data_IF_211608272699
#
_entry.id   IF_211608272699
#
_cell.length_a   1.000
_cell.length_b   1.000
_cell.length_c   1.000
_cell.angle_alpha   90.00
_cell.angle_beta   90.00
_cell.angle_gamma   90.00
#
_symmetry.space_group_name_H-M   'P 1'
#
loop_
_entity.id
_entity.type
_entity.pdbx_description
1 polymer ?
#
# COMPACT_ATOMS: atom_id res chain seq x y z
N UNK A 1 -13.68 18.29 -7.51
CA UNK A 1 -12.62 18.91 -6.81
C UNK A 1 -11.76 19.32 -8.01
N UNK A 2 -10.33 20.13 -7.49
CA UNK A 2 -9.62 20.94 -9.07
C UNK A 2 -8.27 19.88 -8.51
N UNK A 3 -8.13 19.51 -10.16
CA UNK A 3 -7.00 18.82 -9.57
C UNK A 3 -5.61 20.04 -10.14
N UNK A 4 -4.58 20.11 -9.35
CA UNK A 4 -3.39 21.52 -9.38
C UNK A 4 -2.59 21.48 -9.88
N UNK A 5 -1.91 22.18 -10.45
CA UNK A 5 -0.17 21.72 -10.59
C UNK A 5 0.42 21.43 -9.52
N UNK A 6 0.60 21.45 -8.11
CA UNK A 6 1.04 20.33 -7.34
C UNK A 6 0.84 19.16 -7.25
N UNK A 7 -0.18 18.78 -7.67
CA UNK A 7 -0.94 17.25 -8.02
C UNK A 7 -0.32 16.86 -9.39
N UNK A 8 -0.17 17.64 -10.31
CA UNK A 8 0.65 17.24 -11.26
C UNK A 8 1.95 16.73 -11.06
N UNK A 9 2.86 17.58 -10.30
CA UNK A 9 4.12 17.83 -10.04
C UNK A 9 4.25 15.97 -9.13
N UNK A 10 3.30 16.12 -8.31
CA UNK A 10 3.51 14.63 -7.20
C UNK A 10 3.26 13.90 -8.39
N UNK A 11 2.18 13.72 -9.49
CA UNK A 11 2.43 12.62 -10.53
C UNK A 11 3.40 11.91 -11.52
N UNK A 12 4.16 13.24 -11.54
CA UNK A 12 5.77 13.19 -12.18
C UNK A 12 6.42 12.58 -10.98
N UNK A 13 6.55 13.10 -10.22
CA UNK A 13 7.28 11.96 -9.06
C UNK A 13 7.03 11.07 -8.84
N UNK A 14 5.71 10.51 -8.95
CA UNK A 14 5.56 8.96 -8.82
C UNK A 14 5.76 8.38 -9.56
N UNK A 15 6.21 8.36 -11.38
CA UNK A 15 7.04 7.93 -11.69
C UNK A 15 7.93 7.88 -12.10
N UNK A 16 9.19 9.00 -11.56
CA UNK A 16 10.15 8.66 -11.20
C UNK A 16 10.68 8.11 -10.17
N UNK A 17 10.15 7.80 -9.05
CA UNK A 17 10.15 6.80 -7.54
C UNK A 17 10.06 5.32 -8.48
N UNK A 18 8.74 5.30 -9.49
CA UNK A 18 8.59 4.11 -9.88
C UNK A 18 9.78 3.01 -10.36
N UNK A 19 10.16 3.47 -11.60
CA UNK A 19 11.12 3.62 -12.04
C UNK A 19 12.66 3.54 -11.47
N UNK A 20 12.68 4.73 -10.66
CA UNK A 20 13.76 4.28 -9.52
C UNK A 20 13.78 2.90 -8.71
N UNK A 21 12.94 2.43 -8.24
CA UNK A 21 12.30 1.26 -7.54
C UNK A 21 12.58 0.29 -8.38
N UNK A 22 12.30 0.01 -9.65
CA UNK A 22 12.29 -0.93 -10.61
C UNK A 22 14.01 -1.26 -11.03
N UNK A 23 14.74 -0.18 -10.96
CA UNK A 23 16.38 -0.04 -11.31
C UNK A 23 16.91 -0.67 -10.12
N UNK A 24 16.58 -0.12 -8.90
CA UNK A 24 17.07 -0.48 -7.18
C UNK A 24 16.82 -1.81 -7.37
N UNK A 25 16.06 -2.81 -7.27
CA UNK A 25 15.04 -3.59 -7.13
C UNK A 25 15.89 -5.07 -7.85
N UNK A 26 16.48 -4.26 -9.32
CA UNK A 26 17.02 -5.46 -10.16
C UNK A 26 18.47 -5.37 -9.99
N UNK A 27 19.04 -4.11 -9.94
CA UNK A 27 20.62 -3.99 -9.12
C UNK A 27 20.92 -5.01 -7.85
N UNK A 28 19.65 -4.56 -6.79
CA UNK A 28 20.15 -5.26 -5.59
C UNK A 28 20.09 -6.95 -5.90
N UNK A 29 19.04 -7.49 -6.41
CA UNK A 29 19.31 -8.98 -7.46
C UNK A 29 20.47 -9.30 -7.89
N UNK A 30 20.79 -8.26 -8.80
CA UNK A 30 22.75 -8.29 -9.27
C UNK A 30 23.41 -8.67 -8.73
N UNK A 31 23.12 -7.57 -7.77
CA UNK A 31 24.70 -7.45 -6.51
C UNK A 31 24.69 -8.93 -6.02
N UNK A 32 23.57 -9.35 -4.93
CA UNK A 32 23.14 -10.77 -4.70
C UNK A 32 24.06 -11.77 -5.15
N UNK A 33 23.71 -11.95 -6.81
CA UNK A 33 24.44 -13.05 -7.55
C UNK A 33 25.74 -12.81 -7.39
N UNK A 34 26.05 -11.68 -7.85
CA UNK A 34 27.78 -11.48 -7.87
C UNK A 34 28.36 -11.97 -6.14
N UNK A 35 27.81 -11.18 -5.25
CA UNK A 35 28.20 -11.34 -4.18
C UNK A 35 28.44 -12.87 -3.73
N UNK A 36 27.73 -13.85 -4.41
CA UNK A 36 27.60 -15.13 -4.09
C UNK A 36 26.61 -16.17 -3.65
N UNK A 37 25.37 -14.99 -3.28
CA UNK A 37 24.26 -14.92 -2.40
C UNK A 37 23.21 -15.57 -3.29
N UNK A 38 23.41 -16.40 -3.79
CA UNK A 38 21.97 -17.03 -4.84
C UNK A 38 20.58 -16.74 -4.64
N UNK A 39 20.61 -17.60 -3.03
CA UNK A 39 19.23 -17.37 -2.63
C UNK A 39 18.82 -16.45 -2.40
N UNK A 40 19.60 -15.15 -1.85
CA UNK A 40 18.50 -14.22 -2.05
C UNK A 40 18.51 -13.64 -3.42
N UNK A 41 19.13 -13.50 -4.57
CA UNK A 41 19.44 -12.90 -5.57
C UNK A 41 17.86 -13.42 -6.68
N UNK A 42 17.95 -14.90 -5.90
CA UNK A 42 16.64 -15.53 -6.17
C UNK A 42 15.12 -15.24 -6.01
N UNK A 43 15.09 -15.18 -4.40
CA UNK A 43 14.16 -14.70 -3.92
C UNK A 43 13.88 -13.20 -4.20
N UNK A 44 14.90 -12.08 -4.12
CA UNK A 44 14.62 -10.39 -4.48
C UNK A 44 13.84 -10.34 -5.92
N UNK A 45 14.33 -11.25 -6.97
CA UNK A 45 14.10 -11.35 -8.07
C UNK A 45 12.58 -12.08 -8.42
N UNK A 46 12.41 -13.01 -7.54
CA UNK A 46 10.55 -13.57 -7.59
C UNK A 46 9.96 -12.48 -6.86
N UNK A 47 10.18 -11.81 -5.91
CA UNK A 47 9.25 -10.94 -5.28
C UNK A 47 8.98 -9.75 -6.47
N UNK A 48 9.90 -9.48 -6.89
CA UNK A 48 9.80 -8.13 -7.95
C UNK A 48 8.59 -8.38 -9.35
N UNK A 49 9.59 -9.84 -9.35
CA UNK A 49 8.22 -10.49 -11.02
C UNK A 49 6.93 -10.88 -10.27
N UNK A 50 6.81 -11.53 -9.06
CA UNK A 50 5.72 -11.37 -8.54
C UNK A 50 4.44 -10.12 -8.58
N UNK A 51 5.34 -9.67 -7.66
CA UNK A 51 4.41 -7.67 -7.28
C UNK A 51 4.29 -7.08 -8.53
N UNK A 52 5.13 -7.06 -9.78
CA UNK A 52 4.83 -6.69 -10.96
C UNK A 52 3.78 -7.55 -12.08
N UNK A 53 4.05 -8.92 -11.67
CA UNK A 53 3.02 -9.08 -12.75
C UNK A 53 1.74 -9.39 -12.08
N UNK A 54 1.22 -9.22 -10.66
CA UNK A 54 0.15 -9.06 -10.10
C UNK A 54 -0.95 -7.57 -10.51
N UNK A 55 0.25 -6.53 -10.18
CA UNK A 55 -0.24 -5.13 -10.83
C UNK A 55 -0.55 -5.13 -12.12
N UNK A 56 0.18 -5.73 -13.32
CA UNK A 56 0.20 -5.62 -14.61
C UNK A 56 -1.50 -6.38 -14.81
N UNK A 57 -2.02 -7.65 -14.18
CA UNK A 57 -3.03 -8.18 -13.90
C UNK A 57 -4.16 -7.33 -14.01
N UNK A 58 -3.90 -6.56 -12.73
CA UNK A 58 -5.20 -5.87 -12.52
C UNK A 58 -4.45 -4.22 -13.24
N UNK A 59 -3.82 -4.04 -13.61
CA UNK A 59 -4.03 -2.44 -14.82
C UNK A 59 -4.19 -2.78 -16.15
N UNK A 60 -4.07 -4.09 -16.78
CA UNK A 60 -4.82 -4.39 -17.85
C UNK A 60 -6.44 -4.87 -17.90
N UNK A 61 -6.69 -5.57 -16.63
CA UNK A 61 -8.37 -5.75 -16.17
C UNK A 61 -8.95 -4.62 -16.42
N UNK A 62 -8.34 -3.41 -15.53
CA UNK A 62 -8.91 -1.99 -15.39
C UNK A 62 -8.73 -1.17 -16.56
N UNK A 63 -7.60 -1.63 -16.89
CA UNK A 63 -7.25 -0.51 -18.82
C UNK A 63 -8.46 -0.90 -19.91
N UNK A 64 -8.65 -2.54 -19.95
CA UNK A 64 -9.72 -2.90 -20.50
C UNK A 64 -11.30 -2.49 -20.28
N UNK A 65 -11.51 -2.46 -19.47
CA UNK A 65 -12.72 -1.28 -18.58
C UNK A 65 -12.70 -0.56 -18.89
N UNK A 66 -11.64 0.61 -18.94
CA UNK A 66 -12.25 1.68 -19.29
C UNK A 66 -12.13 2.11 -20.75
N UNK A 67 -11.14 1.08 -21.77
CA UNK A 67 -11.77 0.97 -23.04
C UNK A 67 -13.38 0.62 -23.22
N UNK A 68 -13.90 -0.56 -22.93
CA UNK A 68 -15.08 -0.92 -23.16
C UNK A 68 -16.47 0.32 -22.64
N UNK A 69 -15.65 1.43 -21.67
CA UNK A 69 -16.86 2.43 -21.24
C UNK A 69 -16.36 3.41 -22.19
N UNK A 70 -15.45 3.51 -22.76
CA UNK A 70 -15.02 4.50 -24.11
C UNK A 70 -15.41 3.99 -25.31
N UNK A 71 -16.10 2.92 -25.12
CA UNK A 71 -16.65 2.39 -26.68
C UNK A 71 -15.24 1.96 -27.58
N UNK A 72 -14.30 1.75 -27.18
CA UNK A 72 -12.95 1.36 -27.57
C UNK A 72 -12.65 -0.21 -27.69
N UNK A 73 -12.09 -1.12 -28.58
CA UNK A 73 -12.19 -2.48 -28.79
C UNK A 73 -10.39 -2.46 -28.54
N UNK A 74 -10.62 -3.61 -27.66
CA UNK A 74 -9.37 -3.87 -26.85
C UNK A 74 -8.39 -4.33 -27.81
N UNK A 75 -7.36 -3.25 -28.32
CA UNK A 75 -6.71 -4.36 -29.07
C UNK A 75 -5.03 -4.89 -28.71
N UNK A 76 -5.01 -5.74 -29.58
CA UNK A 76 -4.28 -7.20 -28.67
C UNK A 76 -2.84 -6.42 -28.65
N UNK A 77 -2.13 -5.25 -28.96
CA UNK A 77 -1.07 -4.61 -28.96
C UNK A 77 -0.63 -4.07 -27.29
N UNK A 78 -2.37 -3.46 -26.74
CA UNK A 78 -2.21 -3.66 -25.36
C UNK A 78 -1.48 -4.63 -24.53
N UNK A 79 -2.26 -5.74 -24.86
CA UNK A 79 -2.28 -6.91 -24.10
C UNK A 79 -0.81 -6.78 -23.90
N UNK A 80 0.42 -7.45 -25.43
CA UNK A 80 1.62 -7.41 -25.25
C UNK A 80 2.17 -6.62 -24.19
N UNK A 81 1.95 -5.58 -24.73
CA UNK A 81 2.28 -3.96 -23.72
C UNK A 81 2.51 -4.50 -22.60
N UNK A 82 0.95 -5.20 -21.63
CA UNK A 82 1.09 -5.21 -20.20
C UNK A 82 1.73 -6.68 -19.89
N UNK A 83 2.01 -7.57 -21.26
CA UNK A 83 2.95 -8.87 -20.95
C UNK A 83 4.27 -8.35 -20.59
N UNK A 84 4.95 -7.38 -21.24
CA UNK A 84 6.41 -6.81 -21.33
C UNK A 84 6.35 -5.52 -20.39
N UNK A 85 5.52 -5.77 -19.45
CA UNK A 85 5.54 -4.74 -18.40
C UNK A 85 5.40 -3.13 -18.71
N UNK A 86 5.17 -2.92 -19.56
CA UNK A 86 5.34 -1.45 -20.59
C UNK A 86 3.97 -1.06 -19.93
N UNK A 87 2.67 -1.68 -19.40
CA UNK A 87 1.52 -1.35 -19.28
C UNK A 87 1.06 -0.40 -18.03
N UNK A 88 1.94 -0.27 -17.09
CA UNK A 88 2.03 0.75 -16.21
C UNK A 88 2.52 2.36 -16.89
N UNK A 89 3.60 2.14 -17.89
CA UNK A 89 3.98 2.92 -18.21
C UNK A 89 2.84 3.80 -19.39
N UNK A 90 2.12 3.01 -20.05
CA UNK A 90 0.92 3.58 -21.04
C UNK A 90 -0.06 4.78 -19.47
N UNK A 91 -0.35 3.88 -18.13
CA UNK A 91 -1.03 4.55 -17.27
C UNK A 91 -0.99 5.39 -17.20
N UNK A 92 1.00 5.91 -16.43
CA UNK A 92 1.22 6.97 -16.06
C UNK A 92 1.22 8.21 -17.09
N UNK A 93 1.60 7.60 -18.81
CA UNK A 93 1.64 8.68 -19.72
C UNK A 93 0.01 9.12 -19.77
N UNK A 94 -1.20 8.45 -20.13
CA UNK A 94 -2.71 8.95 -19.83
C UNK A 94 -2.27 9.87 -18.80
N UNK A 95 -2.28 9.39 -17.50
CA UNK A 95 -2.67 10.31 -16.58
C UNK A 95 -2.00 11.25 -16.81
N UNK A 96 -0.75 11.48 -17.38
CA UNK A 96 0.24 12.75 -16.79
C UNK A 96 -0.72 13.38 -18.82
N UNK A 97 -0.69 12.99 -19.10
CA UNK A 97 -1.15 13.51 -20.21
C UNK A 97 -2.82 14.89 -19.87
N UNK A 98 -3.67 13.77 -19.30
CA UNK A 98 -4.68 14.62 -19.20
C UNK A 98 -4.67 15.57 -18.09
N UNK A 99 -3.59 14.88 -16.94
CA UNK A 99 -3.35 15.51 -15.73
C UNK A 99 -2.97 17.43 -16.18
N UNK A 100 -1.76 17.23 -17.45
CA UNK A 100 -1.64 18.63 -17.88
C UNK A 100 -2.27 19.18 -18.32
N UNK A 101 -3.26 18.75 -18.87
CA UNK A 101 -4.18 19.59 -19.20
C UNK A 101 -5.14 20.59 -18.57
N UNK A 102 -5.49 19.32 -17.49
CA UNK A 102 -6.25 19.73 -16.20
C UNK A 102 -5.75 20.95 -15.45
N UNK A 103 -4.43 20.82 -15.56
CA UNK A 103 -3.50 21.51 -14.56
C UNK A 103 -2.77 22.74 -14.86
N UNK A 104 -2.86 23.04 -16.38
CA UNK A 104 -2.21 24.09 -17.01
C UNK A 104 -3.22 24.82 -18.58
N UNK A 105 -3.93 24.22 -19.28
CA UNK A 105 -4.57 24.50 -20.04
C UNK A 105 -5.85 24.94 -19.69
N UNK A 106 -6.73 24.81 -18.97
CA UNK A 106 -8.08 24.89 -18.65
C UNK A 106 -8.09 25.44 -17.70
N UNK A 107 -7.76 26.56 -17.49
CA UNK A 107 -7.54 27.93 -16.05
C UNK A 107 -7.86 28.68 -17.07
N UNK A 108 -7.76 29.20 -18.58
CA UNK A 108 -8.45 30.23 -19.22
C UNK A 108 -9.48 30.16 -19.96
N UNK A 109 -10.46 30.25 -19.91
CA UNK A 109 -11.85 31.18 -20.01
C UNK A 109 -13.03 30.09 -20.42
N UNK A 110 -13.92 30.72 -20.42
CA UNK A 110 -15.40 30.51 -21.03
C UNK A 110 -16.31 29.52 -20.37
N UNK A 111 -17.64 30.19 -19.93
CA UNK A 111 -18.97 30.21 -18.89
C UNK A 111 -19.63 29.13 -19.18
N UNK A 112 -19.25 28.36 -20.14
CA UNK A 112 -20.18 26.95 -20.49
C UNK A 112 -19.85 25.50 -20.59
N UNK A 113 -18.70 25.86 -19.99
CA UNK A 113 -18.19 24.37 -19.56
C UNK A 113 -17.83 23.86 -18.38
N UNK A 114 -18.70 24.00 -16.91
CA UNK A 114 -18.40 23.92 -15.66
C UNK A 114 -18.50 22.55 -15.69
N UNK A 115 -19.53 21.58 -16.31
CA UNK A 115 -19.99 20.69 -15.93
C UNK A 115 -18.62 19.68 -16.64
N UNK A 116 -18.29 19.59 -17.47
CA UNK A 116 -17.24 18.99 -18.41
C UNK A 116 -16.01 19.17 -17.53
N UNK A 117 -15.80 20.64 -17.11
CA UNK A 117 -14.27 20.22 -16.02
C UNK A 117 -14.30 19.70 -15.28
N UNK A 118 -15.79 19.79 -14.42
CA UNK A 118 -15.72 18.90 -13.24
C UNK A 118 -15.27 17.16 -13.50
N UNK A 119 -16.37 16.93 -14.88
CA UNK A 119 -15.67 15.86 -15.13
C UNK A 119 -14.28 15.36 -15.81
N UNK A 120 -13.56 15.89 -15.65
CA UNK A 120 -12.42 16.38 -16.40
C UNK A 120 -11.30 15.62 -14.81
N UNK A 121 -11.78 16.83 -14.40
CA UNK A 121 -10.83 17.31 -12.86
C UNK A 121 -10.98 15.49 -12.40
N UNK A 122 -12.64 15.42 -12.43
CA UNK A 122 -12.98 14.10 -11.64
C UNK A 122 -12.13 12.36 -12.61
N UNK A 123 -12.43 12.34 -13.43
CA UNK A 123 -11.49 11.85 -14.45
C UNK A 123 -9.78 11.34 -13.55
N UNK A 124 -9.00 12.48 -13.87
CA UNK A 124 -7.48 12.56 -13.51
C UNK A 124 -7.70 12.00 -11.56
N UNK A 125 -8.24 12.37 -11.64
CA UNK A 125 -7.92 12.27 -9.67
C UNK A 125 -8.28 10.21 -9.85
N UNK A 126 -9.45 9.95 -10.33
CA UNK A 126 -9.51 8.41 -10.31
C UNK A 126 -8.47 7.59 -11.26
N UNK A 127 -8.05 8.32 -12.15
CA UNK A 127 -6.93 7.62 -12.69
C UNK A 127 -5.87 7.45 -11.91
N UNK A 128 -5.13 8.73 -11.05
CA UNK A 128 -4.15 8.62 -9.94
C UNK A 128 -4.41 8.39 -8.86
N UNK A 129 -5.82 8.05 -8.83
CA UNK A 129 -6.21 7.11 -7.49
C UNK A 129 -6.07 5.87 -8.04
N UNK A 130 -6.14 5.37 -9.12
CA UNK A 130 -5.78 4.09 -9.45
C UNK A 130 -4.39 3.32 -9.67
N UNK A 131 -3.91 4.46 -10.03
CA UNK A 131 -2.21 4.26 -9.94
C UNK A 131 -1.46 4.31 -8.47
N UNK A 132 -2.46 5.09 -7.81
CA UNK A 132 -2.04 4.62 -6.28
C UNK A 132 -2.05 3.38 -5.67
N UNK A 133 -3.08 3.15 -5.99
CA UNK A 133 -3.67 1.47 -5.10
C UNK A 133 -2.74 0.45 -6.45
N UNK A 134 -2.26 0.71 -7.64
CA UNK A 134 -1.22 -0.26 -8.18
C UNK A 134 -0.06 -0.11 -7.50
N UNK A 135 0.45 1.19 -6.97
CA UNK A 135 2.02 1.04 -6.52
C UNK A 135 1.65 0.49 -4.85
N UNK A 136 0.58 1.10 -4.23
CA UNK A 136 0.09 0.23 -3.09
C UNK A 136 0.48 -1.35 -3.12
N UNK A 137 -0.04 -1.79 -4.19
CA UNK A 137 -0.27 -3.42 -4.29
C UNK A 137 1.56 -3.90 -4.27
N UNK A 138 2.06 -3.14 -5.26
CA UNK A 138 3.31 -3.17 -5.27
C UNK A 138 4.16 -3.38 -4.43
N UNK A 139 4.05 -2.13 -3.89
CA UNK A 139 5.08 -2.07 -2.47
C UNK A 139 4.90 -3.03 -0.95
N UNK A 140 3.62 -3.72 -1.06
CA UNK A 140 3.39 -4.71 -0.26
C UNK A 140 3.80 -6.00 -0.97
N UNK A 141 3.35 -6.43 -2.20
CA UNK A 141 3.46 -7.61 -2.29
C UNK A 141 5.24 -8.01 -3.00
N UNK A 142 5.85 -7.31 -3.12
CA UNK A 142 7.28 -6.69 -3.49
C UNK A 142 8.19 -6.15 -2.47
N UNK A 143 8.09 -4.82 -1.98
CA UNK A 143 8.35 -4.34 -0.98
C UNK A 143 8.60 -4.88 0.64
N UNK A 144 7.37 -5.48 0.56
CA UNK A 144 7.10 -5.59 2.28
C UNK A 144 8.14 -7.39 2.89
N UNK A 145 8.12 -7.69 1.40
CA UNK A 145 9.22 -9.41 1.64
C UNK A 145 10.20 -8.80 1.35
N UNK A 146 10.81 -8.38 0.69
CA UNK A 146 12.16 -7.40 0.34
C UNK A 146 12.68 -6.78 1.62
N UNK A 147 12.02 -6.08 2.41
CA UNK A 147 12.58 -5.79 3.65
C UNK A 147 12.44 -6.44 4.57
N UNK A 148 11.87 -7.57 4.74
CA UNK A 148 11.97 -8.77 5.88
C UNK A 148 13.78 -9.21 5.16
N UNK A 149 13.65 -9.36 4.20
CA UNK A 149 14.93 -10.19 3.48
C UNK A 149 16.19 -9.30 4.10
N UNK A 150 16.03 -7.93 3.83
CA UNK A 150 16.99 -7.29 3.87
C UNK A 150 17.15 -6.79 5.42
N UNK A 151 16.38 -7.31 6.44
CA UNK A 151 16.09 -6.93 7.90
C UNK A 151 17.36 -8.05 8.56
N UNK A 152 16.73 -9.35 7.80
CA UNK A 152 17.34 -10.98 8.02
C UNK A 152 18.97 -10.43 7.84
N UNK A 153 19.20 -9.96 6.99
CA UNK A 153 20.73 -9.71 6.19
C UNK A 153 21.13 -9.15 7.05
N UNK A 154 20.83 -8.01 7.77
CA UNK A 154 21.48 -6.74 8.49
C UNK A 154 21.35 -7.35 9.81
N UNK A 155 20.61 -8.21 10.18
CA UNK A 155 20.64 -8.99 11.97
C UNK A 155 21.74 -10.01 11.53
N UNK A 156 21.60 -10.76 10.48
CA UNK A 156 23.02 -12.17 10.39
C UNK A 156 23.90 -11.75 10.40
N UNK A 157 24.57 -10.03 9.41
CA UNK A 157 25.80 -9.90 9.04
C UNK A 157 26.54 -9.54 10.84
N UNK A 158 25.37 -8.86 11.76
CA UNK A 158 26.15 -8.29 12.62
C UNK A 158 26.54 -6.72 13.23
N UNK A 159 27.67 -6.53 12.30
CA UNK A 159 28.07 -5.63 11.83
C UNK A 159 27.89 -4.55 10.57
N UNK A 160 26.34 -4.34 10.99
CA UNK A 160 25.49 -3.24 9.84
C UNK A 160 26.20 -1.84 9.70
N UNK A 161 26.61 -1.64 8.56
CA UNK A 161 27.16 -0.68 8.07
C UNK A 161 26.07 0.47 8.44
N UNK A 162 26.07 2.01 8.60
CA UNK A 162 25.28 3.16 9.04
C UNK A 162 24.23 3.34 7.76
N UNK A 163 25.08 3.18 6.47
CA UNK A 163 24.67 3.03 5.25
C UNK A 163 23.38 1.61 4.98
N UNK A 164 23.47 0.86 5.68
CA UNK A 164 22.64 -0.05 5.53
C UNK A 164 21.06 0.13 6.61
N UNK A 165 21.30 0.31 7.81
CA UNK A 165 20.37 1.28 8.70
C UNK A 165 19.95 1.77 8.23
N UNK A 166 20.30 2.77 7.21
CA UNK A 166 19.35 4.28 6.09
C UNK A 166 18.93 3.88 5.49
N UNK A 167 19.36 2.43 4.76
CA UNK A 167 18.45 2.02 3.86
C UNK A 167 17.61 0.91 4.06
N UNK A 168 17.02 0.47 4.75
CA UNK A 168 16.58 -0.31 5.86
C UNK A 168 15.39 1.21 6.03
N UNK A 169 15.37 2.30 6.91
CA UNK A 169 14.86 2.81 7.19
C UNK A 169 14.03 3.86 5.85
N UNK A 170 14.80 3.72 4.94
CA UNK A 170 14.12 4.35 4.12
C UNK A 170 13.44 3.46 3.23
N UNK A 171 13.19 2.30 3.15
CA UNK A 171 12.59 1.15 2.75
C UNK A 171 11.19 0.82 3.21
N UNK A 172 11.59 1.13 4.82
CA UNK A 172 9.98 1.51 5.83
C UNK A 172 9.41 2.61 5.58
N UNK A 173 9.99 3.67 5.12
CA UNK A 173 9.32 4.70 5.03
C UNK A 173 8.54 4.68 3.75
N UNK A 174 9.17 4.39 2.92
CA UNK A 174 8.58 4.13 1.30
C UNK A 174 7.25 3.35 1.12
N UNK A 175 7.41 1.99 2.17
CA UNK A 175 6.18 1.30 2.27
C UNK A 175 4.85 2.23 2.86
N UNK A 176 5.49 2.95 3.75
CA UNK A 176 4.34 3.44 4.86
C UNK A 176 3.79 4.72 4.35
N UNK A 177 4.78 5.03 3.56
CA UNK A 177 4.16 6.74 2.32
C UNK A 177 3.55 6.20 1.20
N UNK A 178 3.40 5.35 0.84
CA UNK A 178 2.50 4.13 -0.23
C UNK A 178 1.25 4.36 0.05
N UNK A 179 1.14 4.09 1.52
CA UNK A 179 0.24 3.92 2.18
C UNK A 179 -0.59 4.94 2.41
N UNK A 180 0.22 5.87 2.77
CA UNK A 180 -0.56 7.71 3.13
C UNK A 180 -0.51 8.39 1.60
N UNK A 181 -0.09 7.83 0.87
CA UNK A 181 -0.39 8.32 -1.12
C UNK A 181 -2.14 7.78 -0.95
N UNK A 182 -1.84 6.56 -0.88
CA UNK A 182 -2.73 5.91 -1.24
C UNK A 182 -4.35 6.46 -0.50
N UNK A 183 -3.93 6.56 0.49
CA UNK A 183 -5.06 6.98 1.36
C UNK A 183 -5.38 8.81 0.95
N UNK A 184 -4.87 9.44 0.71
CA UNK A 184 -4.71 10.39 0.04
C UNK A 184 -5.75 10.60 -0.96
N UNK A 185 -5.04 10.02 -1.83
CA UNK A 185 -5.30 9.79 -3.11
C UNK A 185 -7.34 9.34 -3.06
N UNK A 186 -7.34 8.34 -2.60
CA UNK A 186 -9.11 7.11 -2.27
C UNK A 186 -9.72 8.63 -1.60
N UNK A 187 -9.21 9.65 -0.20
CA UNK A 187 -10.30 10.59 0.00
C UNK A 187 -10.13 11.19 -1.07
N UNK A 188 -9.69 11.75 -2.14
CA UNK A 188 -9.62 12.89 -2.91
C UNK A 188 -10.69 12.49 -4.20
N UNK A 189 -10.66 11.04 -4.68
CA UNK A 189 -11.42 10.38 -5.38
C UNK A 189 -13.16 10.23 -5.14
N UNK A 190 -13.06 10.14 -4.15
CA UNK A 190 -14.54 9.99 -2.75
C UNK A 190 -15.07 11.57 -3.04
N UNK A 191 -16.24 11.96 -3.42
CA UNK A 191 -17.08 13.18 -2.81
C UNK A 191 -17.67 13.29 -1.78
N UNK A 192 -18.15 12.17 -0.92
CA UNK A 192 -18.24 12.23 -0.07
C UNK A 192 -17.57 11.57 1.52
N UNK A 193 -16.13 12.03 1.11
CA UNK A 193 -15.62 11.85 2.16
C UNK A 193 -14.69 12.89 1.96
N UNK A 194 -14.56 13.14 3.70
CA UNK A 194 -13.63 14.38 3.95
C UNK A 194 -11.93 14.62 3.61
N UNK A 195 -11.20 15.55 3.04
CA UNK A 195 -9.80 15.83 2.71
C UNK A 195 -9.38 15.08 3.93
N UNK A 196 -8.00 14.48 3.33
CA UNK A 196 -6.95 15.15 4.64
C UNK A 196 -6.43 15.66 4.63
N UNK A 197 -6.82 17.57 5.46
CA UNK A 197 -5.97 18.74 4.78
C UNK A 197 -5.29 18.57 6.31
N UNK A 198 -4.01 19.29 5.49
CA UNK A 198 -3.19 19.70 6.35
C UNK A 198 -1.69 18.50 6.53
N UNK A 199 -0.35 19.02 7.11
CA UNK A 199 0.79 18.12 7.07
C UNK A 199 0.73 17.25 8.31
N UNK A 200 0.03 17.68 9.25
CA UNK A 200 -0.23 17.45 10.49
C UNK A 200 -0.82 15.60 10.68
N UNK A 201 -1.90 15.24 9.86
CA UNK A 201 -2.87 14.36 9.89
C UNK A 201 -2.51 13.59 9.11
N UNK A 202 -1.18 13.93 7.92
CA UNK A 202 -0.62 12.90 6.89
C UNK A 202 0.75 12.44 7.51
N UNK A 203 1.73 13.05 8.59
CA UNK A 203 2.78 12.69 9.05
C UNK A 203 2.30 11.89 10.32
N UNK A 204 1.17 12.16 10.96
CA UNK A 204 0.63 11.18 12.22
C UNK A 204 0.64 9.46 11.87
N UNK A 205 -0.51 10.15 10.70
CA UNK A 205 -0.56 8.65 9.70
C UNK A 205 0.80 7.64 9.41
N UNK A 206 1.69 8.37 8.45
CA UNK A 206 2.58 8.17 8.35
C UNK A 206 3.81 7.49 9.53
N UNK A 207 3.84 7.88 10.76
CA UNK A 207 4.46 7.17 11.47
C UNK A 207 3.66 6.48 12.00
N UNK A 208 2.59 6.29 12.35
CA UNK A 208 1.66 4.86 13.20
C UNK A 208 2.02 3.82 12.07
N UNK A 209 1.86 4.08 10.48
CA UNK A 209 2.37 3.05 9.45
C UNK A 209 3.49 2.47 9.95
N UNK A 210 4.93 3.63 9.56
CA UNK A 210 5.79 3.24 10.23
C UNK A 210 5.91 2.09 11.00
N UNK A 211 5.67 2.62 12.22
CA UNK A 211 5.96 2.02 13.41
C UNK A 211 5.70 0.50 14.05
N UNK A 212 4.22 0.68 13.63
CA UNK A 212 3.58 -0.54 13.26
C UNK A 212 4.22 -1.39 12.67
N UNK A 213 4.50 -1.04 11.27
CA UNK A 213 5.22 -1.91 10.50
C UNK A 213 6.90 -2.08 11.11
N UNK A 214 7.33 -1.62 11.23
CA UNK A 214 8.92 -2.05 11.79
C UNK A 214 8.90 -3.00 12.96
N UNK A 215 8.26 -2.35 14.00
CA UNK A 215 7.80 -3.71 14.78
C UNK A 215 7.65 -4.99 14.66
N UNK A 216 6.61 -5.05 13.52
CA UNK A 216 6.01 -6.70 13.29
C UNK A 216 7.49 -7.27 12.36
N UNK A 217 8.20 -6.23 11.04
CA UNK A 217 8.74 -7.08 10.57
C UNK A 217 10.03 -7.54 11.56
N UNK A 218 10.48 -6.30 12.33
CA UNK A 218 11.77 -6.71 12.96
C UNK A 218 11.33 -8.02 13.86
N UNK A 219 9.98 -8.46 14.28
CA UNK A 219 9.42 -9.53 15.15
C UNK A 219 9.39 -10.59 14.12
N UNK A 220 9.10 -11.08 12.98
CA UNK A 220 8.67 -11.85 11.99
C UNK A 220 10.11 -12.21 11.40
N UNK A 221 10.92 -11.32 11.54
CA UNK A 221 12.66 -11.89 11.45
C UNK A 221 13.00 -12.11 12.21
N UNK A 222 12.83 -12.01 13.42
CA UNK A 222 13.67 -12.56 14.75
C UNK A 222 12.65 -14.27 14.85
N UNK A 223 11.57 -14.63 14.76
CA UNK A 223 10.40 -15.88 14.45
C UNK A 223 11.52 -16.43 13.26
N UNK A 224 11.94 -15.86 12.19
CA UNK A 224 12.74 -16.64 10.95
C UNK A 224 13.74 -16.80 11.63
N UNK A 225 14.65 -15.97 12.70
CA UNK A 225 15.82 -16.76 12.96
C UNK A 225 15.87 -17.77 13.85
N UNK A 226 14.36 -17.88 14.66
CA UNK A 226 14.39 -19.31 15.44
C UNK A 226 14.41 -20.81 14.77
N UNK A 227 13.07 -20.46 13.59
CA UNK A 227 12.67 -21.48 12.56
C UNK A 227 12.22 -20.79 11.46
N UNK A 228 12.47 -21.40 10.37
CA UNK A 228 11.92 -20.94 9.37
C UNK A 228 10.71 -21.02 8.57
N UNK A 229 10.63 -23.02 9.28
CA UNK A 229 9.60 -23.31 9.07
C UNK A 229 8.26 -22.72 9.71
N UNK A 230 8.45 -22.39 11.26
CA UNK A 230 7.39 -22.16 12.29
C UNK A 230 7.51 -20.58 11.54
N UNK A 231 8.45 -19.71 11.25
CA UNK A 231 7.91 -18.37 10.61
C UNK A 231 6.60 -18.45 9.65
N UNK A 232 7.21 -19.31 8.36
CA UNK A 232 6.66 -19.35 7.10
C UNK A 232 5.04 -20.05 7.45
N UNK A 233 4.81 -20.92 8.40
CA UNK A 233 3.89 -21.23 9.01
C UNK A 233 2.73 -20.12 9.33
N UNK A 234 3.19 -19.50 9.99
CA UNK A 234 2.85 -18.42 10.78
C UNK A 234 1.95 -17.47 10.06
N UNK A 235 2.96 -16.96 8.90
CA UNK A 235 2.82 -16.15 7.77
C UNK A 235 1.67 -16.78 6.82
N UNK A 236 2.01 -17.92 6.52
CA UNK A 236 0.85 -18.17 5.99
C UNK A 236 -0.90 -18.39 6.57
N UNK A 237 -0.94 -19.19 7.73
CA UNK A 237 -1.73 -18.38 8.65
C UNK A 237 -2.48 -17.61 8.51
N UNK A 238 -1.95 -16.36 9.01
CA UNK A 238 -2.19 -15.32 8.70
C UNK A 238 -2.62 -15.00 7.83
N UNK A 239 -2.33 -15.14 6.71
CA UNK A 239 -2.56 -14.70 5.34
C UNK A 239 -3.88 -15.65 5.11
N UNK A 240 -3.96 -16.92 5.21
CA UNK A 240 -5.27 -17.62 4.74
C UNK A 240 -6.72 -16.98 6.28
N UNK A 241 -6.59 -16.76 7.09
CA UNK A 241 -6.92 -15.63 7.61
C UNK A 241 -7.82 -14.49 7.19
N UNK A 242 -6.71 -13.60 6.79
CA UNK A 242 -6.53 -12.67 6.15
C UNK A 242 -7.57 -12.41 4.67
N UNK A 243 -7.42 -13.86 4.24
CA UNK A 243 -8.02 -14.09 2.60
C UNK A 243 -9.32 -14.04 3.42
N UNK A 244 -9.98 -15.44 4.26
CA UNK A 244 -11.04 -15.40 4.55
C UNK A 244 -12.05 -14.09 5.30
N UNK A 245 -11.50 -13.13 5.84
CA UNK A 245 -11.80 -11.98 6.03
C UNK A 245 -12.09 -11.04 5.27
N UNK A 246 -11.31 -11.15 3.92
CA UNK A 246 -11.80 -10.59 2.64
C UNK A 246 -12.67 -11.07 1.96
N UNK A 247 -12.91 -12.92 2.38
CA UNK A 247 -14.03 -13.04 1.80
C UNK A 247 -15.25 -12.59 2.50
N UNK A 248 -15.68 -12.92 3.84
CA UNK A 248 -16.37 -12.68 5.09
C UNK A 248 -17.24 -11.37 4.80
N UNK A 249 -16.28 -10.22 4.39
CA UNK A 249 -16.63 -8.62 4.13
C UNK A 249 -17.23 -8.48 2.40
N UNK A 250 -17.68 -9.76 1.75
CA UNK A 250 -18.29 -9.95 0.35
C UNK A 250 -17.97 -8.11 -0.41
N UNK A 251 -16.74 -7.99 -0.44
CA UNK A 251 -15.95 -6.93 -1.87
C UNK A 251 -16.57 -7.63 -3.24
N UNK A 252 -17.01 -5.97 -3.76
CA UNK A 252 -17.14 -5.47 -4.87
C UNK A 252 -15.87 -4.84 -5.65
N UNK A 253 -15.18 -4.81 -5.82
CA UNK A 253 -13.95 -4.02 -5.89
C UNK A 253 -13.86 -4.16 -7.40
N UNK A 254 -13.56 -5.29 -7.73
CA UNK A 254 -13.68 -5.54 -9.57
C UNK A 254 -14.93 -5.66 -10.38
N UNK A 255 -14.91 -5.71 -11.67
CA UNK A 255 -16.46 -6.12 -12.31
C UNK A 255 -16.46 -7.16 -12.65
N UNK A 256 -15.02 -8.37 -12.68
CA UNK A 256 -15.14 -9.69 -13.31
C UNK A 256 -14.70 -10.51 -11.50
N UNK A 257 -15.45 -11.52 -11.78
CA UNK A 257 -15.39 -12.68 -10.49
C UNK A 257 -13.84 -12.67 -10.49
N UNK A 258 -13.04 -13.69 -10.93
CA UNK A 258 -11.49 -14.02 -11.46
C UNK A 258 -11.09 -12.56 -10.90
N UNK A 259 -10.98 -11.61 -11.09
CA UNK A 259 -10.18 -10.56 -10.71
C UNK A 259 -10.74 -10.15 -9.05
N UNK A 260 -11.94 -10.20 -9.25
CA UNK A 260 -12.43 -10.01 -7.34
C UNK A 260 -12.14 -11.18 -6.66
N UNK A 261 -11.91 -12.14 -6.94
CA UNK A 261 -11.15 -13.16 -5.78
C UNK A 261 -9.48 -12.55 -6.44
N UNK A 262 -8.61 -12.67 -7.46
CA UNK A 262 -7.23 -12.17 -7.05
C UNK A 262 -7.40 -10.70 -6.40
N UNK A 263 -8.30 -9.71 -6.20
CA UNK A 263 -8.19 -8.71 -5.04
C UNK A 263 -7.81 -9.16 -3.57
N UNK A 264 -9.20 -10.41 -3.55
CA UNK A 264 -9.14 -10.80 -2.20
C UNK A 264 -7.85 -11.22 -1.91
N UNK A 265 -7.24 -12.06 -2.49
CA UNK A 265 -6.14 -12.47 -2.18
C UNK A 265 -4.82 -11.81 -1.77
N UNK A 266 -4.75 -10.87 -2.92
CA UNK A 266 -3.87 -9.70 -2.39
C UNK A 266 -4.42 -8.86 -1.28
N UNK A 267 -5.00 -8.44 -1.28
CA UNK A 267 -5.98 -8.33 0.52
C UNK A 267 -5.71 -9.16 1.57
N UNK A 268 -5.72 -9.87 1.33
CA UNK A 268 -4.99 -10.97 2.48
C UNK A 268 -3.48 -11.40 2.94
N UNK A 269 -2.64 -10.97 1.55
CA UNK A 269 -1.33 -10.50 1.93
C UNK A 269 -0.91 -9.42 2.20
N UNK A 270 -2.07 -8.31 2.05
CA UNK A 270 -1.35 -7.18 2.97
C UNK A 270 -1.51 -7.23 3.79
N UNK A 271 -3.22 -7.67 4.49
CA UNK A 271 -3.28 -7.85 6.00
C UNK A 271 -2.52 -8.30 6.75
N UNK A 272 -1.28 -9.46 6.20
CA UNK A 272 -0.26 -9.86 7.02
C UNK A 272 0.92 -8.71 7.27
N UNK A 273 0.92 -7.32 6.87
CA UNK A 273 1.90 -6.37 7.29
C UNK A 273 1.09 -5.36 7.40
N UNK A 274 -0.09 -4.98 7.41
CA UNK A 274 -0.64 -3.92 7.81
C UNK A 274 -2.41 -4.10 7.57
N UNK A 275 -3.11 -3.27 8.69
CA UNK A 275 -4.13 -3.04 8.54
C UNK A 275 -4.86 -2.48 7.27
N UNK A 276 -5.39 -3.14 6.51
CA UNK A 276 -5.93 -2.76 5.07
C UNK A 276 -7.56 -2.71 5.29
N UNK A 277 -8.28 -1.54 5.32
CA UNK A 277 -9.20 -1.45 5.49
C UNK A 277 -10.23 -1.51 4.17
N UNK A 278 -11.33 -3.43 4.05
CA UNK A 278 -11.41 -3.45 2.92
C UNK A 278 -12.61 -3.03 2.71
N UNK A 279 -13.62 -2.50 3.41
CA UNK A 279 -15.47 -1.94 3.52
C UNK A 279 -15.22 -0.85 3.68
N UNK A 280 -14.36 -0.21 3.94
CA UNK A 280 -14.55 1.60 3.74
C UNK A 280 -15.58 2.03 5.02
N UNK A 281 -16.17 0.93 5.79
CA UNK A 281 -17.09 1.40 6.78
C UNK A 281 -16.98 0.98 7.70
N UNK A 282 -17.71 1.31 9.21
CA UNK A 282 -17.23 1.05 10.63
C UNK A 282 -16.20 0.20 11.14
N UNK A 283 -15.28 1.05 10.80
CA UNK A 283 -13.86 0.35 11.05
C UNK A 283 -13.43 0.09 12.63
N UNK A 284 -14.17 0.60 13.77
CA UNK A 284 -13.67 0.60 14.58
C UNK A 284 -13.41 -0.69 15.34
N UNK A 285 -13.66 -1.32 15.39
CA UNK A 285 -14.39 -3.00 15.91
C UNK A 285 -13.71 -3.82 14.89
N UNK A 286 -13.76 -4.14 13.93
CA UNK A 286 -12.44 -4.75 13.05
C UNK A 286 -11.01 -4.36 13.03
N UNK A 287 -11.15 -2.65 13.33
CA UNK A 287 -9.42 -2.40 13.37
C UNK A 287 -8.92 -2.74 14.77
N UNK A 288 -9.82 -2.64 15.64
CA UNK A 288 -9.17 -2.97 17.32
C UNK A 288 -9.11 -4.24 17.31
N UNK A 289 -9.65 -5.30 16.54
CA UNK A 289 -9.70 -6.88 16.83
C UNK A 289 -8.10 -7.46 16.35
N UNK A 290 -7.69 -6.44 14.91
CA UNK A 290 -6.86 -6.42 13.71
C UNK A 290 -5.46 -6.20 15.15
N UNK A 291 -5.28 -4.96 15.37
CA UNK A 291 -4.27 -4.59 16.41
C UNK A 291 -4.45 -5.03 17.78
N UNK A 292 -5.23 -5.59 18.52
CA UNK A 292 -5.41 -6.41 19.22
C UNK A 292 -4.16 -8.37 19.16
N UNK A 293 -4.89 -8.55 18.03
CA UNK A 293 -3.76 -9.93 17.64
C UNK A 293 -2.72 -9.48 16.97
N UNK A 294 -2.58 -8.74 16.30
CA UNK A 294 -1.28 -7.70 16.45
C UNK A 294 -0.27 -7.53 17.49
N UNK A 295 -0.68 -7.14 18.47
CA UNK A 295 0.14 -6.43 19.69
C UNK A 295 0.53 -8.27 20.05
N UNK A 296 -0.60 -9.22 20.62
CA UNK A 296 -0.54 -10.50 20.80
C UNK A 296 0.38 -11.44 20.15
N UNK A 297 0.73 -11.35 18.72
CA UNK A 297 1.45 -11.98 18.29
C UNK A 297 2.85 -11.80 18.03
N UNK A 298 3.05 -10.34 18.39
CA UNK A 298 4.69 -9.57 18.92
C UNK A 298 5.18 -9.92 19.78
N UNK A 299 3.94 -9.99 20.82
CA UNK A 299 4.56 -9.75 22.05
C UNK A 299 5.02 -11.64 22.58
N UNK A 300 3.83 -12.31 21.84
CA UNK A 300 4.23 -14.10 21.74
C UNK A 300 5.39 -14.50 21.20
N UNK A 301 5.82 -13.93 19.89
CA UNK A 301 6.89 -13.72 19.65
C UNK A 301 8.12 -13.61 20.27
N UNK A 302 8.29 -12.42 20.88
CA UNK A 302 9.34 -11.46 21.47
C UNK A 302 9.01 -12.76 23.27
N UNK A 303 8.37 -13.36 23.70
CA UNK A 303 8.20 -14.22 25.27
C UNK A 303 9.08 -15.28 24.24
N UNK A 304 8.83 -15.87 22.74
CA UNK A 304 9.66 -17.14 22.56
C UNK A 304 11.10 -17.26 22.75
N UNK A 305 11.37 -15.84 22.27
CA UNK A 305 12.32 -15.13 21.71
C UNK A 305 13.00 -15.47 22.89
N UNK A 306 12.53 -15.06 24.17
CA UNK A 306 13.44 -14.91 25.27
C UNK A 306 13.50 -16.31 25.91
N UNK A 307 12.47 -17.47 25.88
CA UNK A 307 12.47 -18.61 26.42
C UNK A 307 13.33 -19.55 26.07
N UNK A 308 13.66 -19.17 24.74
CA UNK A 308 14.38 -19.82 23.80
C UNK A 308 15.92 -18.98 23.34
N UNK A 309 16.77 -18.63 23.89
CA UNK A 309 17.63 -17.06 23.59
C UNK A 309 18.38 -18.39 22.45
N UNK A 310 18.72 -17.51 21.60
CA UNK A 310 19.88 -18.66 19.99
C UNK A 310 20.73 -18.14 20.66
N UNK A 311 21.73 -18.89 20.58
CA UNK A 311 23.04 -18.80 20.27
C UNK A 311 23.64 -17.67 19.18
N UNK A 312 23.26 -17.65 18.36
CA UNK A 312 23.99 -16.54 17.18
C UNK A 312 23.96 -14.94 17.97
N UNK A 313 22.73 -14.82 18.74
CA UNK A 313 22.87 -13.50 19.14
C UNK A 313 24.07 -13.62 20.73
N UNK A 314 24.43 -12.42 20.59
CA UNK A 314 25.46 -11.85 21.52
C UNK A 314 24.63 -11.26 22.32
N UNK A 315 24.30 -11.75 23.58
CA UNK A 315 23.65 -10.59 24.93
C UNK A 315 23.74 -9.01 24.59
N UNK A 316 24.56 -8.33 23.83
CA UNK A 316 24.87 -7.45 23.62
C UNK A 316 23.94 -6.80 22.01
N UNK A 317 23.19 -7.92 21.33
CA UNK A 317 22.82 -7.03 20.24
C UNK A 317 20.91 -7.88 21.01
N UNK A 318 20.83 -8.74 21.08
CA UNK A 318 19.54 -9.40 21.98
C UNK A 318 18.94 -7.99 22.70
N UNK A 319 18.85 -7.15 23.62
CA UNK A 319 18.45 -6.33 24.44
C UNK A 319 18.34 -5.42 23.77
N UNK A 320 19.31 -4.64 22.36
CA UNK A 320 18.50 -3.37 21.84
C UNK A 320 17.55 -3.75 20.35
N UNK A 321 17.57 -5.03 19.80
CA UNK A 321 16.29 -5.52 19.48
C UNK A 321 15.20 -5.68 20.49
N UNK A 322 15.45 -6.21 21.32
CA UNK A 322 13.60 -6.09 21.82
C UNK A 322 13.50 -4.46 21.99
N UNK A 323 14.04 -3.93 22.77
CA UNK A 323 14.07 -2.89 23.08
C UNK A 323 13.21 -1.54 22.18
N UNK A 324 13.83 -2.03 20.72
CA UNK A 324 13.35 -1.73 19.58
C UNK A 324 12.01 -2.10 19.55
N UNK A 325 11.90 -3.42 19.06
CA UNK A 325 10.66 -3.44 18.88
C UNK A 325 9.26 -3.33 20.01
N UNK A 326 9.38 -3.47 21.24
CA UNK A 326 8.96 -2.97 22.05
C UNK A 326 8.32 -0.77 22.02
N UNK A 327 9.26 -0.67 21.71
CA UNK A 327 9.77 0.70 21.53
C UNK A 327 8.62 1.36 20.51
N UNK A 328 9.12 0.61 19.50
CA UNK A 328 8.30 1.06 17.99
C UNK A 328 6.77 0.06 17.79
N UNK A 329 6.65 -0.79 18.49
CA UNK A 329 5.65 -1.12 18.77
C UNK A 329 4.15 -0.21 19.08
N UNK A 330 5.03 0.31 20.73
CA UNK A 330 4.25 1.50 21.25
C UNK A 330 4.13 2.99 21.08
N UNK A 331 5.18 3.03 20.69
CA UNK A 331 5.09 4.27 19.36
C UNK A 331 3.89 3.85 18.43
N UNK A 332 3.89 3.10 17.79
CA UNK A 332 2.93 3.01 16.65
C UNK A 332 1.70 2.97 17.17
N UNK A 333 1.26 2.45 18.79
CA UNK A 333 -0.25 2.29 19.29
C UNK A 333 -0.51 3.77 19.40
N UNK A 334 0.91 4.42 20.03
CA UNK A 334 0.51 5.82 20.48
C UNK A 334 0.07 6.45 19.07
N UNK A 335 0.97 6.49 17.89
CA UNK A 335 0.29 7.25 16.81
C UNK A 335 -1.14 6.95 16.28
N UNK A 336 -1.68 5.44 15.98
CA UNK A 336 -2.43 5.10 16.14
C UNK A 336 -4.06 6.25 16.81
N UNK A 337 -3.49 5.89 18.22
CA UNK A 337 -4.47 6.70 19.32
C UNK A 337 -4.75 7.66 18.92
N UNK A 338 -3.43 8.53 18.54
CA UNK A 338 -3.25 9.96 18.22
C UNK A 338 -4.18 10.38 16.61
N UNK A 339 -3.45 9.43 15.67
CA UNK A 339 -4.24 9.80 14.46
C UNK A 339 -6.02 9.55 15.00
N UNK A 340 -6.64 8.63 15.25
CA UNK A 340 -8.18 8.27 15.29
C UNK A 340 -8.95 9.07 16.15
N UNK A 341 -8.00 9.61 17.78
CA UNK A 341 -8.64 10.11 18.42
C UNK A 341 -8.39 11.72 17.96
N UNK A 342 -8.06 12.48 17.33
CA UNK A 342 -7.65 13.75 16.92
C UNK A 342 -7.38 14.13 15.77
N UNK A 343 -6.94 13.50 14.56
CA UNK A 343 -6.87 13.94 12.93
C UNK A 343 -7.59 13.17 12.09
N UNK A 344 -8.31 12.05 12.45
CA UNK A 344 -9.21 10.98 11.81
C UNK A 344 -10.44 12.21 10.97
N UNK A 345 -10.45 12.63 9.99
CA UNK A 345 -11.61 13.35 9.41
C UNK A 345 -12.71 13.22 9.78
N UNK A 346 -13.63 11.71 10.13
CA UNK A 346 -14.86 11.35 10.23
C UNK A 346 -15.39 11.62 11.72
N UNK A 347 -14.47 12.32 12.83
CA UNK A 347 -14.85 12.32 14.17
C UNK A 347 -15.61 13.86 14.48
N UNK A 348 -15.77 14.13 13.17
CA UNK A 348 -16.98 15.59 13.08
C UNK A 348 -18.17 15.25 12.79
N UNK A 349 -18.70 14.45 13.36
CA UNK A 349 -19.52 13.82 12.59
C UNK A 349 -20.66 12.50 13.19
N UNK A 350 -20.22 12.52 14.43
CA UNK A 350 -21.01 11.94 15.26
C UNK A 350 -22.81 12.58 15.30
N UNK A 351 -22.99 14.00 14.90
CA UNK A 351 -23.95 15.50 15.24
C UNK A 351 -24.36 16.00 14.13
N UNK A 352 -25.10 14.84 13.18
CA UNK A 352 -26.07 15.63 12.04
C UNK A 352 -27.01 14.29 11.63
N UNK A 353 -28.36 14.57 12.65
CA UNK A 353 -29.25 13.69 11.43
C UNK A 353 -30.18 14.70 10.38
N UNK A 354 -30.42 14.05 9.26
CA UNK A 354 -32.00 14.77 8.87
C UNK A 354 -31.97 15.92 8.09
N UNK A 355 -32.25 16.37 6.83
CA UNK A 355 -32.55 15.10 5.45
C UNK A 355 -32.25 16.29 4.30
N UNK A 356 -32.12 15.38 3.73
CA UNK A 356 -32.68 15.31 1.61
C UNK A 356 -32.97 16.44 1.51
N UNK A 357 -32.80 16.94 -0.38
CA UNK A 357 -33.41 16.24 -1.46
C UNK A 357 -32.60 16.52 -2.73
N UNK A 358 -32.76 15.67 -3.75
CA UNK A 358 -31.73 15.78 -4.95
C UNK A 358 -30.82 14.80 -5.27
N UNK A 359 -31.42 13.87 -6.34
CA UNK A 359 -30.42 12.59 -7.28
C UNK A 359 -29.24 13.49 -7.90
N UNK A 360 -27.69 13.15 -7.44
CA UNK A 360 -26.78 13.73 -8.27
C UNK A 360 -26.70 12.39 -9.23
N UNK A 361 -26.65 12.94 -10.42
CA UNK A 361 -26.40 12.09 -11.71
C UNK A 361 -25.22 11.03 -11.58
N UNK A 362 -25.69 9.47 -11.82
CA UNK A 362 -25.11 8.49 -11.23
C UNK A 362 -24.11 8.03 -11.70
N UNK A 363 -22.44 8.36 -11.89
CA UNK A 363 -21.46 7.59 -12.62
C UNK A 363 -20.79 6.53 -11.56
N UNK A 364 -20.26 5.74 -12.28
CA UNK A 364 -19.48 4.64 -11.45
C UNK A 364 -17.92 4.57 -11.15
N UNK A 365 -17.34 5.18 -9.86
CA UNK A 365 -16.36 4.94 -9.39
C UNK A 365 -15.88 3.89 -8.67
N UNK A 366 -14.64 3.30 -9.56
CA UNK A 366 -14.46 2.07 -8.71
C UNK A 366 -14.00 1.82 -7.27
N UNK A 367 -14.02 3.19 -7.17
CA UNK A 367 -13.32 3.44 -5.55
C UNK A 367 -14.67 3.54 -4.64
N UNK A 368 -15.68 3.30 -5.43
CA UNK A 368 -17.09 3.77 -4.36
C UNK A 368 -17.51 2.68 -4.50
N UNK A 369 -17.16 1.06 -4.68
CA UNK A 369 -17.54 -0.40 -4.22
C UNK A 369 -16.77 -0.64 -2.86
N UNK A 370 -16.04 0.31 -2.40
CA UNK A 370 -15.70 0.52 -1.03
C UNK A 370 -16.12 1.06 -0.15
N UNK A 371 -17.67 1.76 -0.32
CA UNK A 371 -18.35 2.06 0.81
C UNK A 371 -20.12 2.27 0.55
N UNK A 372 -19.99 1.19 -0.96
CA UNK A 372 -21.75 0.29 -1.15
C UNK A 372 -21.89 -0.81 0.03
N UNK A 373 -23.05 -1.34 0.81
CA UNK A 373 -23.78 -0.73 1.65
C UNK A 373 -23.47 -0.74 3.51
#
# INVERSE_FOLDING_TARGET
MKYTKQNFMMSVLGIIIYITDLIVDIWVSVRFFHEGQYVFSVLALSFMLFGTLVVQCFSYSWFKADLKKAGQESQHCFLLLHCLQGGIFTRYWFALKRGYHAAFTYDSNTTNFMEEQIDLHKEVIDRVTDLSMLRLFETYLEGCPQLILQLYILLEHGQANFSQYAATMVSCCAISWSTVDYQVALRKSLPDKKLLNGLCPKITYLFYKFFTLLSWMLSVVLLLFLNVKIALFMLLFLWLLGVIWAFKKNTQFCTSVSMEFLYRIVVGFILIFTFFNIKGQNTKCPMSCYYIVRVLGTLGILIVFWVCPLTIFNSDYFIPISITIVLTLLLGILFLIVYYGTFHPNRSEETKCDEIDGKPVLRECRMRYFLME
#
